data_IF_459605863923
#
_entry.id   IF_459605863923
#
_cell.length_a   1.000
_cell.length_b   1.000
_cell.length_c   1.000
_cell.angle_alpha   90.00
_cell.angle_beta   90.00
_cell.angle_gamma   90.00
#
_symmetry.space_group_name_H-M   'P 1'
#
loop_
_entity.id
_entity.type
_entity.pdbx_description
1 polymer ?
#
# COMPACT_ATOMS: atom_id res chain seq x y z
N UNK A 1 -15.72 7.52 0.61
CA UNK A 1 -16.24 7.38 2.22
C UNK A 1 -14.80 6.96 2.67
N UNK A 2 -14.28 6.15 1.89
CA UNK A 2 -12.70 4.90 2.55
C UNK A 2 -11.61 5.33 2.54
N UNK A 3 -11.49 6.49 2.47
CA UNK A 3 -9.98 7.67 3.31
C UNK A 3 -10.52 7.78 4.75
N UNK A 4 -11.22 8.23 5.02
CA UNK A 4 -11.33 8.63 6.73
C UNK A 4 -11.29 7.82 7.70
N UNK A 5 -11.65 6.51 7.52
CA UNK A 5 -11.44 5.41 8.41
C UNK A 5 -9.64 5.26 8.57
N UNK A 6 -8.86 5.04 8.01
CA UNK A 6 -7.45 4.64 7.95
C UNK A 6 -6.79 6.37 8.55
N UNK A 7 -7.21 7.27 7.54
CA UNK A 7 -6.90 8.57 8.49
C UNK A 7 -7.17 8.44 10.28
N UNK A 8 -8.13 7.79 10.89
CA UNK A 8 -8.56 7.99 12.70
C UNK A 8 -7.28 7.25 12.99
N UNK A 9 -6.71 5.67 12.50
CA UNK A 9 -6.41 4.76 13.36
C UNK A 9 -4.63 5.26 12.83
N UNK A 10 -4.18 6.18 12.06
CA UNK A 10 -2.97 6.21 11.81
C UNK A 10 -2.44 7.90 12.20
N UNK A 11 -3.63 8.59 13.18
CA UNK A 11 -3.12 9.82 13.73
C UNK A 11 -2.79 10.03 14.91
N UNK A 12 -2.48 8.79 15.74
CA UNK A 12 -1.94 8.64 17.05
C UNK A 12 -0.45 9.12 16.95
N UNK A 13 0.35 8.69 15.89
CA UNK A 13 1.59 8.74 15.64
C UNK A 13 2.44 10.33 14.94
N UNK A 14 1.37 10.89 14.72
CA UNK A 14 1.89 12.59 14.25
C UNK A 14 2.32 13.09 14.87
N UNK A 15 3.21 13.70 14.62
CA UNK A 15 3.58 15.12 15.82
C UNK A 15 2.59 16.12 15.59
N UNK A 16 2.75 16.66 16.48
CA UNK A 16 1.95 18.62 16.71
C UNK A 16 2.34 19.17 15.24
N UNK A 17 1.00 19.38 15.09
CA UNK A 17 0.99 19.91 13.50
C UNK A 17 1.12 19.36 11.84
N UNK A 18 1.82 18.35 12.54
CA UNK A 18 1.76 16.88 11.02
C UNK A 18 0.58 16.73 10.11
N UNK A 19 0.38 16.70 8.93
CA UNK A 19 -1.05 16.77 8.51
C UNK A 19 -0.68 15.46 7.21
N UNK A 20 -1.45 14.68 7.20
CA UNK A 20 -1.37 13.68 6.13
C UNK A 20 -1.47 14.01 4.55
N UNK A 21 -1.10 14.57 3.56
CA UNK A 21 -1.37 15.04 2.71
C UNK A 21 -1.96 14.19 1.68
N UNK A 22 -1.21 12.43 1.40
CA UNK A 22 -1.72 11.58 0.55
C UNK A 22 -1.65 10.47 1.52
N UNK A 23 -2.20 9.63 1.12
CA UNK A 23 -2.22 7.86 1.42
C UNK A 23 -2.49 7.10 0.50
N UNK A 24 -1.31 6.71 0.01
CA UNK A 24 -0.72 5.76 -1.01
C UNK A 24 -1.52 4.10 -0.34
N UNK A 25 -1.90 3.57 -1.15
CA UNK A 25 -2.06 2.14 -0.66
C UNK A 25 -1.94 0.98 -1.99
N UNK A 26 -1.33 -0.17 -1.78
CA UNK A 26 -0.43 -1.02 -2.47
C UNK A 26 -2.12 -1.71 -3.07
N UNK A 27 -1.64 -2.10 -4.36
CA UNK A 27 -2.45 -2.94 -4.90
C UNK A 27 -2.81 -3.94 -4.59
N UNK A 28 -4.45 -4.89 -4.90
CA UNK A 28 -4.93 -5.88 -4.21
C UNK A 28 -4.33 -7.15 -5.05
N UNK A 29 -3.53 -6.80 -6.48
CA UNK A 29 -2.74 -7.80 -6.57
C UNK A 29 -1.53 -7.98 -6.24
N UNK A 30 -0.96 -7.35 -4.92
CA UNK A 30 -0.13 -8.06 -4.31
C UNK A 30 -0.40 -9.09 -4.07
N UNK A 31 -1.82 -9.59 -3.36
CA UNK A 31 -2.21 -10.42 -2.29
C UNK A 31 -3.11 -11.45 -3.32
N UNK A 32 -3.09 -11.60 -4.48
CA UNK A 32 -3.50 -12.11 -5.90
C UNK A 32 -3.28 -13.62 -5.88
N UNK A 33 -2.11 -13.77 -5.21
CA UNK A 33 -1.26 -15.16 -4.85
C UNK A 33 -2.01 -15.88 -3.97
N UNK A 34 -2.39 -14.91 -2.81
CA UNK A 34 -2.73 -15.55 -1.70
C UNK A 34 -4.35 -15.74 -1.78
N UNK A 35 -5.05 -14.81 -2.73
CA UNK A 35 -6.28 -15.29 -3.29
C UNK A 35 -6.37 -16.01 -3.83
N UNK A 36 -5.34 -16.86 -4.77
CA UNK A 36 -5.41 -17.93 -5.85
C UNK A 36 -5.29 -18.89 -4.80
N UNK A 37 -4.69 -19.29 -3.40
CA UNK A 37 -4.38 -20.25 -2.80
C UNK A 37 -5.77 -20.07 -2.00
N UNK A 38 -6.75 -19.42 -1.22
CA UNK A 38 -7.86 -19.07 -0.96
C UNK A 38 -8.62 -20.21 -1.56
N UNK A 39 -9.09 -19.46 -2.81
CA UNK A 39 -10.06 -19.89 -4.00
C UNK A 39 -9.44 -21.82 -4.08
N UNK A 40 -8.13 -22.05 -4.38
CA UNK A 40 -7.48 -23.80 -3.64
C UNK A 40 -8.77 -24.26 -2.71
N UNK A 41 -8.49 -23.90 -1.84
CA UNK A 41 -9.18 -24.53 -0.18
C UNK A 41 -10.89 -24.41 -0.25
N UNK A 42 -11.09 -23.53 -1.10
CA UNK A 42 -12.52 -23.45 -1.72
C UNK A 42 -13.13 -24.43 -2.64
N UNK A 43 -12.27 -24.44 -3.90
CA UNK A 43 -13.25 -25.29 -4.81
C UNK A 43 -12.33 -26.59 -4.82
N UNK A 44 -11.27 -27.05 -4.22
CA UNK A 44 -11.18 -28.58 -4.12
C UNK A 44 -11.86 -29.16 -3.09
N UNK A 45 -12.36 -28.57 -2.41
CA UNK A 45 -13.28 -29.58 -1.42
C UNK A 45 -14.56 -29.68 -1.84
N UNK A 46 -14.71 -28.49 -2.47
CA UNK A 46 -16.18 -28.35 -3.20
C UNK A 46 -16.38 -29.00 -4.89
N UNK A 47 -15.06 -29.57 -5.53
CA UNK A 47 -14.90 -30.56 -6.70
C UNK A 47 -15.17 -31.38 -6.14
N UNK A 48 -14.62 -32.00 -4.87
CA UNK A 48 -15.03 -33.63 -4.50
C UNK A 48 -16.10 -33.70 -3.75
N UNK A 49 -17.14 -32.80 -3.16
CA UNK A 49 -18.03 -32.84 -2.87
C UNK A 49 -19.14 -34.67 -2.26
N UNK A 50 -19.04 -34.54 -3.89
CA UNK A 50 -19.89 -36.32 -4.05
C UNK A 50 -19.16 -37.21 -2.55
N UNK A 51 -17.87 -37.43 -3.21
CA UNK A 51 -16.54 -38.30 -2.19
C UNK A 51 -16.45 -37.80 -1.35
N UNK A 52 -16.47 -36.75 -1.26
CA UNK A 52 -16.50 -36.42 0.52
C UNK A 52 -17.79 -36.71 1.00
N UNK A 53 -18.80 -36.53 1.17
CA UNK A 53 -20.21 -36.67 1.57
C UNK A 53 -20.25 -38.00 1.58
N UNK A 54 -19.96 -38.99 0.76
CA UNK A 54 -20.13 -40.22 1.04
C UNK A 54 -19.36 -41.23 2.09
N UNK A 55 -18.45 -40.35 2.72
CA UNK A 55 -17.22 -40.48 3.43
C UNK A 55 -18.07 -40.28 5.37
N UNK A 56 -19.46 -39.73 5.17
CA UNK A 56 -20.21 -39.59 5.85
C UNK A 56 -19.58 -38.74 7.21
N UNK A 57 -19.03 -38.49 8.48
CA UNK A 57 -19.00 -37.55 9.40
C UNK A 57 -17.60 -36.88 8.60
N UNK A 58 -16.69 -38.15 9.03
CA UNK A 58 -15.22 -37.43 8.50
C UNK A 58 -15.13 -36.75 7.45
N UNK A 59 -15.83 -36.89 5.83
CA UNK A 59 -16.07 -36.29 4.88
C UNK A 59 -16.54 -34.61 5.22
N UNK A 60 -17.82 -34.54 6.44
CA UNK A 60 -18.35 -33.40 6.91
C UNK A 60 -17.14 -32.45 7.37
N UNK A 61 -16.39 -33.34 9.07
CA UNK A 61 -15.43 -32.20 9.20
C UNK A 61 -13.96 -32.31 8.03
N UNK A 62 -13.77 -32.93 7.09
CA UNK A 62 -12.86 -32.44 6.48
C UNK A 62 -13.46 -31.22 5.44
N UNK A 63 -14.30 -31.04 5.13
CA UNK A 63 -15.11 -29.59 4.67
C UNK A 63 -14.99 -28.56 4.69
N UNK A 64 -15.73 -29.13 6.70
CA UNK A 64 -15.47 -27.76 7.41
C UNK A 64 -14.07 -27.24 7.92
N UNK A 65 -13.00 -28.12 7.88
CA UNK A 65 -11.90 -27.70 8.04
C UNK A 65 -11.39 -26.93 6.53
N UNK A 66 -11.69 -27.44 6.10
CA UNK A 66 -11.18 -26.73 4.31
C UNK A 66 -12.17 -25.23 4.68
N UNK A 67 -13.00 -25.15 4.73
CA UNK A 67 -13.80 -23.81 4.67
C UNK A 67 -13.26 -23.17 5.81
N UNK A 68 -13.49 -23.56 6.96
CA UNK A 68 -12.32 -22.67 8.08
C UNK A 68 -11.25 -22.26 8.00
N UNK A 69 -10.57 -22.59 7.11
CA UNK A 69 -8.81 -22.68 7.17
C UNK A 69 -8.99 -21.65 6.11
N UNK A 70 -9.77 -21.68 5.19
CA UNK A 70 -10.10 -20.64 3.48
C UNK A 70 -10.81 -19.49 4.27
N UNK A 71 -11.66 -19.10 5.60
CA UNK A 71 -11.95 -18.38 6.13
C UNK A 71 -11.03 -17.36 6.69
N UNK A 72 -10.14 -18.14 7.42
CA UNK A 72 -9.28 -17.81 8.49
C UNK A 72 -8.25 -17.13 7.46
N UNK A 73 -8.07 -17.62 6.80
CA UNK A 73 -6.93 -16.92 5.93
C UNK A 73 -7.46 -16.11 5.27
N UNK A 74 -8.62 -15.90 4.90
CA UNK A 74 -9.12 -14.52 4.07
C UNK A 74 -9.33 -13.44 4.77
N UNK A 75 -9.90 -13.60 6.12
CA UNK A 75 -9.63 -12.62 7.25
C UNK A 75 -8.05 -12.12 7.59
N UNK A 76 -7.24 -13.08 7.65
CA UNK A 76 -5.84 -12.52 8.17
C UNK A 76 -5.67 -11.94 6.70
N UNK A 77 -5.43 -11.80 5.49
CA UNK A 77 -4.93 -11.34 3.91
C UNK A 77 -5.98 -9.86 3.98
N UNK A 78 -7.29 -9.76 4.27
CA UNK A 78 -7.72 -8.62 4.80
C UNK A 78 -7.56 -7.58 5.78
N UNK A 79 -7.12 -8.59 6.72
CA UNK A 79 -6.39 -7.50 8.18
C UNK A 79 -4.91 -6.84 7.27
N UNK A 80 -4.22 -7.91 6.78
CA UNK A 80 -3.12 -7.24 6.74
C UNK A 80 -3.24 -6.26 6.00
N UNK A 81 -4.00 -6.61 4.40
CA UNK A 81 -4.29 -5.37 3.97
C UNK A 81 -4.89 -4.21 4.24
N UNK A 82 -5.54 -4.22 5.10
CA UNK A 82 -6.36 -3.13 6.07
C UNK A 82 -5.06 -1.88 6.99
N UNK A 83 -4.07 -2.77 7.25
CA UNK A 83 -2.70 -2.12 7.81
C UNK A 83 -1.93 -1.81 7.01
N UNK A 84 -1.90 -2.05 5.96
CA UNK A 84 -0.39 -1.30 4.97
C UNK A 84 -1.04 -0.01 4.66
N UNK A 85 -0.05 0.39 5.09
CA UNK A 85 -0.77 1.90 4.25
C UNK A 85 0.73 3.05 4.17
N UNK A 86 0.77 3.62 2.94
CA UNK A 86 1.79 4.41 2.76
C UNK A 86 1.51 6.24 3.11
N UNK A 87 1.85 7.00 4.17
CA UNK A 87 1.63 7.86 4.35
C UNK A 87 2.57 9.14 3.62
N UNK A 88 1.78 9.86 2.86
CA UNK A 88 2.71 10.98 2.80
C UNK A 88 1.93 12.41 3.74
N UNK A 89 3.06 13.04 4.41
CA UNK A 89 2.39 13.66 5.30
C UNK A 89 3.24 15.11 5.09
N UNK A 90 3.23 16.40 5.28
CA UNK A 90 4.04 17.26 5.52
C UNK A 90 5.51 17.55 5.33
N UNK A 91 5.94 16.83 6.18
CA UNK A 91 7.29 17.06 7.06
C UNK A 91 8.17 15.26 6.91
N UNK A 92 7.07 14.77 6.47
CA UNK A 92 8.17 12.93 6.50
C UNK A 92 7.14 12.24 5.22
N UNK A 93 7.75 11.03 5.14
CA UNK A 93 7.11 9.51 4.12
C UNK A 93 6.74 8.88 5.78
N UNK A 94 5.81 8.12 5.92
CA UNK A 94 5.80 7.18 6.83
C UNK A 94 5.09 5.88 6.00
N UNK A 95 5.69 4.99 5.99
CA UNK A 95 5.67 3.75 5.90
C UNK A 95 5.02 2.24 6.69
N UNK A 96 3.84 1.58 6.66
CA UNK A 96 3.78 0.92 7.46
C UNK A 96 3.23 -0.29 7.30
N UNK A 97 4.27 -1.51 7.42
CA UNK A 97 4.22 -2.67 6.65
C UNK A 97 4.20 -3.54 8.01
N UNK A 98 2.57 -4.22 7.50
CA UNK A 98 2.20 -5.03 8.27
C UNK A 98 2.67 -6.66 8.04
N UNK A 99 3.93 -6.81 8.15
CA UNK A 99 4.62 -8.42 8.19
C UNK A 99 3.67 -9.31 8.81
N UNK A 100 2.08 -9.62 8.91
CA UNK A 100 1.56 -10.77 9.64
C UNK A 100 0.41 -10.47 10.36
N UNK A 101 0.39 -11.23 11.31
CA UNK A 101 -0.75 -10.63 12.55
C UNK A 101 -0.15 -9.98 14.02
N UNK A 102 1.11 -10.76 14.02
CA UNK A 102 1.84 -10.11 14.92
C UNK A 102 3.44 -9.08 14.46
N UNK A 103 3.75 -9.32 13.61
CA UNK A 103 4.71 -8.06 12.77
C UNK A 103 4.39 -7.10 12.26
N UNK A 104 4.71 -5.94 12.60
CA UNK A 104 4.74 -4.35 12.23
C UNK A 104 6.04 -3.48 12.06
N UNK A 105 6.26 -3.56 11.06
CA UNK A 105 7.44 -2.38 10.63
C UNK A 105 6.69 -0.80 10.36
N UNK A 106 7.45 -0.21 11.33
CA UNK A 106 7.08 1.19 10.71
C UNK A 106 8.41 1.91 10.47
N UNK A 107 8.51 1.98 9.04
CA UNK A 107 9.58 2.97 8.30
C UNK A 107 8.85 4.70 8.08
N UNK A 108 10.16 5.18 8.67
CA UNK A 108 9.90 6.85 8.44
C UNK A 108 11.25 7.35 8.19
N UNK A 109 10.74 8.59 7.01
CA UNK A 109 11.77 9.02 5.99
C UNK A 109 11.73 10.47 6.20
N UNK A 110 12.39 11.84 6.47
CA UNK A 110 11.93 12.62 6.21
C UNK A 110 12.74 12.92 4.96
N UNK A 111 12.05 14.14 4.65
CA UNK A 111 12.14 14.99 2.95
C UNK A 111 13.59 15.17 2.57
N UNK A 112 14.60 15.70 3.95
CA UNK A 112 16.00 16.16 3.94
C UNK A 112 16.99 14.99 4.16
N UNK A 113 16.04 13.60 4.45
CA UNK A 113 16.96 12.58 3.91
C UNK A 113 16.97 11.82 2.87
N UNK A 114 16.01 11.79 1.87
CA UNK A 114 15.60 11.41 0.98
C UNK A 114 16.98 11.88 -0.37
N UNK A 115 17.44 10.29 -0.70
CA UNK A 115 18.69 10.36 -1.59
C UNK A 115 18.29 10.56 -2.66
N UNK A 116 17.42 9.32 -3.04
CA UNK A 116 16.95 9.38 -4.72
C UNK A 116 15.49 8.70 -4.47
N UNK A 117 14.74 8.61 -5.26
CA UNK A 117 13.36 8.50 -5.36
C UNK A 117 12.84 7.70 -6.59
N UNK A 118 12.97 6.11 -7.07
CA UNK A 118 13.41 5.55 -8.32
C UNK A 118 11.89 4.44 -8.11
N UNK A 119 11.61 4.54 -9.56
CA UNK A 119 9.82 3.94 -10.10
C UNK A 119 10.65 2.61 -10.99
N UNK A 120 10.00 1.41 -10.87
CA UNK A 120 10.66 0.30 -11.95
C UNK A 120 8.70 0.01 -12.56
N UNK A 121 8.57 -0.22 -13.52
CA UNK A 121 7.65 -1.30 -14.16
C UNK A 121 8.04 -2.11 -14.44
N UNK A 122 8.13 -3.58 -13.94
CA UNK A 122 8.30 -5.07 -14.90
C UNK A 122 7.16 -5.82 -15.08
N UNK A 123 7.43 -5.97 -16.69
CA UNK A 123 6.56 -6.79 -17.07
C UNK A 123 5.38 -5.94 -18.19
N UNK A 124 4.69 -6.92 -18.93
CA UNK A 124 3.92 -6.53 -19.75
C UNK A 124 2.59 -5.99 -19.18
N UNK A 125 1.87 -6.80 -18.42
CA UNK A 125 0.97 -6.73 -17.24
C UNK A 125 1.02 -5.24 -16.65
N UNK A 126 2.15 -5.09 -15.79
CA UNK A 126 2.45 -3.69 -15.03
C UNK A 126 2.52 -2.77 -16.02
N UNK A 127 2.92 -2.90 -17.16
CA UNK A 127 2.74 -1.23 -17.94
C UNK A 127 1.50 -0.93 -18.81
N UNK A 128 0.79 -2.46 -19.01
CA UNK A 128 -0.65 -1.99 -19.40
C UNK A 128 -1.59 -2.04 -18.24
N UNK A 129 -1.54 -2.55 -17.04
CA UNK A 129 -2.36 -2.01 -16.13
C UNK A 129 -1.53 -0.50 -14.93
N UNK A 130 -0.60 -0.10 -16.04
CA UNK A 130 -0.25 0.84 -15.12
C UNK A 130 0.79 0.85 -13.69
N UNK A 131 0.72 -0.37 -13.34
CA UNK A 131 0.94 -0.17 -11.80
C UNK A 131 2.56 -0.78 -11.78
N UNK A 132 3.39 -0.61 -10.81
CA UNK A 132 4.57 -0.73 -10.84
C UNK A 132 5.06 -0.55 -9.25
N UNK A 133 6.38 -0.24 -8.77
CA UNK A 133 7.32 -0.31 -7.37
C UNK A 133 8.05 1.04 -7.63
N UNK A 134 7.67 1.73 -6.71
CA UNK A 134 8.15 2.93 -5.93
C UNK A 134 9.69 2.70 -4.83
N UNK A 135 10.73 2.87 -5.16
CA UNK A 135 12.10 2.71 -4.01
C UNK A 135 12.12 4.32 -3.55
N UNK A 136 12.03 4.39 -2.59
CA UNK A 136 13.24 5.47 -1.95
C UNK A 136 14.12 5.29 -0.57
N UNK A 137 15.12 5.89 -1.06
CA UNK A 137 16.83 5.10 -0.91
C UNK A 137 17.06 7.02 0.19
N UNK A 138 17.01 6.44 1.37
CA UNK A 138 17.58 7.39 2.17
C UNK A 138 19.02 7.66 2.60
N UNK A 139 19.85 8.73 2.97
CA UNK A 139 21.10 9.23 3.18
C UNK A 139 21.64 8.84 4.62
N UNK A 140 22.20 7.84 4.54
CA UNK A 140 23.08 7.34 5.59
C UNK A 140 22.59 6.16 6.38
N UNK A 141 21.26 5.59 5.98
CA UNK A 141 20.88 4.09 6.34
C UNK A 141 21.07 3.38 5.06
N UNK A 142 20.98 2.11 5.62
CA UNK A 142 20.75 0.90 4.85
C UNK A 142 18.78 0.79 4.92
N UNK A 143 18.04 1.65 5.44
CA UNK A 143 16.82 1.58 5.44
C UNK A 143 16.26 2.38 3.83
N UNK A 144 15.99 1.45 3.42
CA UNK A 144 14.92 1.47 1.69
C UNK A 144 13.36 1.43 2.23
N UNK A 145 12.69 2.45 1.68
CA UNK A 145 11.28 2.07 1.73
C UNK A 145 11.15 1.73 0.42
N UNK A 146 9.63 0.59 0.21
CA UNK A 146 9.34 0.30 -0.78
C UNK A 146 7.58 0.59 -0.75
N UNK A 147 7.32 0.81 -1.60
CA UNK A 147 6.15 0.77 -2.25
C UNK A 147 5.90 -0.65 -3.26
N UNK A 148 5.55 -1.22 -3.45
CA UNK A 148 5.05 -2.23 -4.28
C UNK A 148 3.71 -2.68 -4.91
N UNK A 149 3.77 -2.20 -5.89
CA UNK A 149 2.58 -2.38 -7.15
C UNK A 149 1.82 -0.92 -6.81
N UNK A 150 2.03 0.15 -6.99
CA UNK A 150 1.46 1.22 -6.78
C UNK A 150 0.67 1.49 -8.27
N UNK A 151 -0.26 2.02 -8.25
CA UNK A 151 -1.14 2.39 -9.80
C UNK A 151 -0.14 3.94 -9.46
N UNK A 152 0.35 3.82 -11.13
CA UNK A 152 0.70 5.25 -11.47
C UNK A 152 2.59 5.49 -10.72
N UNK A 153 3.03 4.30 -10.51
CA UNK A 153 4.56 4.85 -9.72
C UNK A 153 5.04 5.89 -10.48
N UNK A 154 5.39 5.93 -11.73
CA UNK A 154 5.77 7.77 -12.43
C UNK A 154 5.17 8.60 -11.45
N UNK A 155 3.72 9.00 -11.67
CA UNK A 155 2.79 10.22 -10.63
C UNK A 155 3.25 10.12 -8.84
N UNK A 156 3.45 8.96 -8.43
CA UNK A 156 3.76 9.16 -7.36
C UNK A 156 5.21 9.43 -7.20
N UNK A 157 6.30 9.07 -7.68
CA UNK A 157 7.39 9.54 -7.57
C UNK A 157 7.53 10.80 -7.63
N UNK A 158 6.52 11.51 -9.27
CA UNK A 158 6.81 12.93 -9.54
C UNK A 158 5.87 13.62 -8.13
N UNK A 159 5.32 13.52 -7.32
CA UNK A 159 4.25 13.43 -6.04
C UNK A 159 5.41 13.66 -4.74
N UNK A 160 6.46 12.70 -4.99
CA UNK A 160 7.41 12.76 -3.79
C UNK A 160 8.31 13.52 -4.14
N UNK A 161 8.96 13.45 -5.34
CA UNK A 161 10.06 14.61 -5.21
C UNK A 161 9.29 16.45 -5.22
N UNK A 162 8.13 16.61 -5.90
CA UNK A 162 7.52 17.81 -5.49
C UNK A 162 7.18 18.39 -3.87
N UNK A 163 6.83 17.04 -3.17
CA UNK A 163 6.74 17.67 -1.72
C UNK A 163 8.11 17.26 -1.01
N UNK A 164 9.45 16.94 -1.78
CA UNK A 164 10.98 17.18 -1.04
C UNK A 164 11.08 18.72 -1.60
N UNK A 165 10.90 18.75 -2.79
CA UNK A 165 11.29 20.44 -3.37
C UNK A 165 10.38 21.73 -2.35
N UNK A 166 9.11 21.27 -2.12
CA UNK A 166 8.30 21.97 -1.11
C UNK A 166 8.73 22.16 -0.06
N UNK A 167 9.39 21.16 0.13
CA UNK A 167 10.09 21.51 2.30
C UNK A 167 11.25 21.60 2.04
N UNK A 168 12.17 21.69 0.82
CA UNK A 168 13.12 22.81 0.62
C UNK A 168 13.60 24.16 0.75
N UNK A 169 12.21 24.48 0.14
CA UNK A 169 12.28 25.74 0.16
C UNK A 169 11.48 26.72 0.90
N UNK A 170 11.06 25.35 2.13
CA UNK A 170 10.65 26.30 3.63
C UNK A 170 9.25 26.64 3.73
N UNK A 171 8.89 26.54 1.77
CA UNK A 171 7.40 27.02 2.44
C UNK A 171 6.46 25.90 2.87
N UNK A 172 5.62 26.79 3.74
CA UNK A 172 4.62 25.97 4.64
C UNK A 172 3.81 24.84 3.90
N UNK A 173 3.85 23.85 4.13
CA UNK A 173 3.69 23.04 3.11
C UNK A 173 1.94 22.56 4.41
N UNK A 174 2.42 22.50 5.93
CA UNK A 174 1.43 22.96 6.58
C UNK A 174 0.19 24.12 6.84
N UNK A 175 0.11 25.12 5.66
CA UNK A 175 -1.07 26.02 5.73
C UNK A 175 -1.30 25.21 4.03
N UNK A 176 -1.32 24.64 3.54
CA UNK A 176 -1.79 24.05 2.27
C UNK A 176 -2.69 22.72 2.88
N UNK A 177 -4.06 22.70 2.56
CA UNK A 177 -4.93 22.04 2.58
C UNK A 177 -4.29 20.29 1.54
N UNK A 178 -4.54 19.49 1.65
CA UNK A 178 -4.97 18.45 0.73
C UNK A 178 -4.72 18.78 -0.55
N UNK A 179 -6.14 19.01 -0.61
CA UNK A 179 -6.91 19.30 -2.17
C UNK A 179 -5.84 20.91 -2.61
N UNK A 180 -5.61 21.53 -1.96
CA UNK A 180 -4.70 21.88 -2.44
C UNK A 180 -3.42 21.92 -2.93
N UNK A 181 -2.17 21.35 -2.44
CA UNK A 181 -1.11 20.47 -2.40
C UNK A 181 -1.42 20.27 -3.91
N UNK A 182 -2.44 18.53 -3.85
CA UNK A 182 -2.67 17.91 -5.01
C UNK A 182 -2.92 19.10 -6.04
N UNK A 183 -3.76 20.38 -6.24
CA UNK A 183 -3.51 21.07 -7.20
C UNK A 183 -2.42 21.84 -7.42
N UNK A 184 -1.71 21.92 -6.33
CA UNK A 184 -0.14 22.63 -7.09
C UNK A 184 1.06 21.40 -7.46
N UNK A 185 0.96 20.12 -6.76
CA UNK A 185 1.36 18.98 -8.00
C UNK A 185 0.91 19.01 -9.56
N UNK A 186 -0.47 18.93 -9.76
CA UNK A 186 -1.13 18.81 -10.80
C UNK A 186 -0.93 19.68 -11.22
N UNK A 187 -0.83 21.19 -10.93
CA UNK A 187 -0.09 22.21 -11.51
C UNK A 187 1.17 22.22 -12.23
N UNK A 188 1.60 21.97 -11.67
CA UNK A 188 3.52 21.68 -12.24
C UNK A 188 3.79 20.47 -13.44
N UNK A 189 2.30 19.14 -13.49
CA UNK A 189 1.92 18.90 -14.79
C UNK A 189 1.99 19.49 -15.85
N UNK A 190 1.48 20.98 -15.58
CA UNK A 190 1.05 21.58 -17.23
C UNK A 190 2.23 22.40 -17.45
N UNK A 191 3.31 22.53 -16.67
CA UNK A 191 4.26 23.75 -16.68
C UNK A 191 5.82 22.37 -17.86
N UNK A 192 5.51 21.41 -17.50
CA UNK A 192 6.74 20.23 -17.58
C UNK A 192 6.41 20.38 -19.47
N UNK A 193 4.51 19.98 -19.25
CA UNK A 193 4.52 19.39 -21.03
C UNK A 193 4.42 20.36 -22.13
N UNK A 194 5.02 21.74 -21.83
CA UNK A 194 5.56 23.11 -22.54
C UNK A 194 7.07 22.35 -23.31
N UNK A 195 7.18 21.74 -23.89
CA UNK A 195 7.96 21.00 -24.90
C UNK A 195 7.29 20.28 -25.79
#
# INVERSE_FOLDING_TARGET
MFQNSAQKAFTKNLQDGERIVHVFRSHPMKHAVAGFIIALFVLVPLFFLVPLVALGDIGFFILLACFALAVFLALREIYIWRLHAFLLTNWRIVDHDQYGIFGRTVSECRFDKIQDVRYTKKGILSTFLGLGNVVIQTAGSDVSIELDLVQEPEHVQKLIAAAQETFARGDKVDDMRPADFLGYVRGMKMKEKKW
#
